data_IF_185272714295
#
_entry.id   IF_185272714295
#
_cell.length_a   1.000
_cell.length_b   1.000
_cell.length_c   1.000
_cell.angle_alpha   90.00
_cell.angle_beta   90.00
_cell.angle_gamma   90.00
#
_symmetry.space_group_name_H-M   'P 1'
#
loop_
_entity.id
_entity.type
_entity.pdbx_description
1 polymer ?
#
# COMPACT_ATOMS: atom_id res chain seq x y z
N UNK A 1 -5.38 -2.84 -2.89
CA UNK A 1 -5.04 -4.45 -3.44
C UNK A 1 -4.75 -3.91 -4.76
N UNK A 2 -3.61 -4.39 -5.33
CA UNK A 2 -3.88 -4.22 -6.91
C UNK A 2 -4.10 -5.54 -7.85
N UNK A 3 -5.09 -5.28 -8.76
CA UNK A 3 -5.18 -6.14 -9.83
C UNK A 3 -4.05 -7.31 -9.81
N UNK A 4 -4.31 -8.35 -9.45
CA UNK A 4 -2.51 -9.10 -9.69
C UNK A 4 -2.03 -9.41 -11.02
N UNK A 5 -2.87 -8.42 -11.95
CA UNK A 5 -2.25 -8.90 -13.46
C UNK A 5 -1.79 -7.84 -14.20
N UNK A 6 -1.86 -6.44 -13.41
CA UNK A 6 -1.28 -5.88 -14.01
C UNK A 6 -0.15 -4.57 -13.43
N UNK A 7 0.80 -4.44 -14.49
CA UNK A 7 1.78 -3.76 -14.01
C UNK A 7 1.99 -2.75 -12.97
N UNK A 8 2.57 -2.46 -12.40
CA UNK A 8 2.86 -1.14 -11.26
C UNK A 8 3.58 -0.30 -11.93
N UNK A 9 2.38 0.82 -12.50
CA UNK A 9 2.78 1.98 -13.37
C UNK A 9 3.60 3.03 -12.99
N UNK A 10 3.32 3.41 -11.25
CA UNK A 10 2.95 4.33 -10.40
C UNK A 10 4.11 3.75 -8.99
N UNK A 11 4.42 4.36 -8.23
CA UNK A 11 5.12 4.53 -7.15
C UNK A 11 5.13 6.00 -6.43
N UNK A 12 4.64 5.85 -5.06
CA UNK A 12 4.68 6.88 -4.04
C UNK A 12 5.31 6.84 -2.95
N UNK A 13 6.51 5.81 -2.95
CA UNK A 13 7.14 5.54 -1.44
C UNK A 13 7.78 6.67 -0.48
N UNK A 14 7.36 6.37 0.39
CA UNK A 14 7.74 7.77 1.63
C UNK A 14 9.04 7.17 1.16
N UNK A 15 10.46 8.59 2.19
CA UNK A 15 11.62 8.64 1.77
C UNK A 15 11.81 7.16 2.63
N UNK A 16 13.15 6.56 1.75
CA UNK A 16 13.67 5.42 2.98
C UNK A 16 12.59 4.11 2.95
N UNK A 17 11.71 4.08 1.30
CA UNK A 17 10.71 2.81 1.81
C UNK A 17 10.53 2.54 -0.03
N UNK A 18 10.88 1.03 -0.38
CA UNK A 18 10.51 0.07 0.47
C UNK A 18 12.03 -0.17 1.25
N UNK A 19 11.91 -0.52 2.54
CA UNK A 19 13.25 -0.64 3.15
C UNK A 19 12.95 -2.39 3.47
N UNK A 20 11.84 -3.19 3.69
CA UNK A 20 11.94 -4.53 3.98
C UNK A 20 12.21 -5.18 5.33
N UNK A 21 11.92 -4.14 6.22
CA UNK A 21 12.74 -4.49 7.40
C UNK A 21 12.19 -5.88 7.86
N UNK A 22 13.17 -6.12 8.94
CA UNK A 22 13.35 -7.31 9.69
C UNK A 22 12.28 -6.92 11.49
N UNK A 23 11.26 -7.37 11.53
CA UNK A 23 10.43 -6.94 13.16
C UNK A 23 10.50 -8.35 13.67
N UNK A 24 10.49 -7.98 15.11
CA UNK A 24 11.00 -8.40 16.21
C UNK A 24 9.81 -9.75 15.98
N UNK A 25 9.10 -9.79 15.09
CA UNK A 25 8.30 -11.09 14.86
C UNK A 25 8.73 -12.06 14.21
N UNK A 26 10.27 -11.90 13.63
CA UNK A 26 10.62 -12.45 12.33
C UNK A 26 10.46 -12.10 11.24
N UNK A 27 8.71 -11.74 10.72
CA UNK A 27 8.48 -11.18 9.76
C UNK A 27 9.15 -10.25 8.97
N UNK A 28 9.43 -10.22 7.73
CA UNK A 28 9.67 -8.87 7.02
C UNK A 28 8.42 -7.95 6.37
N UNK A 29 8.46 -7.29 5.89
CA UNK A 29 7.92 -6.48 5.31
C UNK A 29 7.35 -6.54 3.99
N UNK A 30 6.46 -7.12 3.71
CA UNK A 30 6.03 -7.61 2.22
C UNK A 30 4.84 -7.01 1.55
N UNK A 31 3.98 -6.56 2.24
CA UNK A 31 2.89 -5.65 1.88
C UNK A 31 2.94 -4.20 1.90
N UNK A 32 2.42 -3.77 1.19
CA UNK A 32 2.14 -2.14 0.89
C UNK A 32 1.14 -1.65 1.81
N UNK A 33 1.50 -0.49 2.27
CA UNK A 33 0.34 0.41 2.79
C UNK A 33 0.31 1.97 2.76
N UNK A 34 -0.57 2.75 3.15
CA UNK A 34 -0.38 4.14 3.13
C UNK A 34 -0.11 4.74 4.65
N UNK A 35 1.52 5.19 4.76
CA UNK A 35 1.58 6.29 5.94
C UNK A 35 1.63 7.67 5.51
N UNK A 36 1.15 8.07 6.66
CA UNK A 36 1.24 9.16 7.01
C UNK A 36 2.57 10.12 6.68
N UNK A 37 2.57 11.22 5.33
CA UNK A 37 3.68 12.24 5.57
C UNK A 37 4.07 13.30 6.17
N UNK A 38 5.19 13.73 5.53
CA UNK A 38 4.77 15.33 6.42
C UNK A 38 4.22 16.01 5.74
N UNK A 39 3.70 16.03 4.90
CA UNK A 39 3.00 17.31 4.07
C UNK A 39 1.53 16.45 3.47
N UNK A 40 0.96 16.23 4.75
CA UNK A 40 -0.54 16.10 4.79
C UNK A 40 -0.82 15.19 3.43
N UNK A 41 -0.22 14.38 3.41
CA UNK A 41 -0.50 13.30 2.17
C UNK A 41 -0.40 11.81 2.71
N UNK A 42 -0.83 11.16 2.12
CA UNK A 42 -0.01 9.35 2.71
C UNK A 42 0.42 9.30 1.30
N UNK A 43 1.78 8.36 1.83
CA UNK A 43 2.65 7.74 0.85
C UNK A 43 2.90 6.32 1.37
N UNK A 44 3.70 5.55 0.05
CA UNK A 44 3.40 4.38 0.62
C UNK A 44 4.72 3.74 1.52
N UNK A 45 4.89 2.73 2.19
CA UNK A 45 5.72 2.19 2.75
C UNK A 45 5.06 0.37 2.57
N UNK A 46 6.53 -0.29 3.27
CA UNK A 46 5.86 -1.49 3.33
C UNK A 46 6.03 -2.02 4.57
N UNK A 47 5.18 -2.87 4.51
CA UNK A 47 5.07 -3.40 6.37
C UNK A 47 5.01 -4.92 6.08
N UNK A 48 4.65 -5.19 7.92
CA UNK A 48 4.26 -6.73 7.76
C UNK A 48 3.35 -7.42 7.46
N UNK A 49 3.00 -8.08 6.50
CA UNK A 49 1.53 -8.61 5.51
C UNK A 49 0.17 -9.09 7.39
N UNK A 50 0.72 -9.41 8.29
CA UNK A 50 0.21 -9.58 9.70
C UNK A 50 -0.58 -9.06 10.06
N UNK A 51 -0.16 -7.48 10.19
CA UNK A 51 -0.14 -6.30 10.63
C UNK A 51 -2.07 -6.27 10.46
N UNK A 52 -2.95 -5.56 11.52
CA UNK A 52 -4.39 -5.72 11.26
C UNK A 52 -4.64 -4.01 11.17
N UNK A 53 -4.70 -3.47 9.79
CA UNK A 53 -5.06 -2.09 9.24
C UNK A 53 -6.16 -1.94 8.70
N UNK A 54 -7.22 -0.80 8.27
CA UNK A 54 -7.79 -0.81 7.79
C UNK A 54 -7.67 -0.43 6.74
N UNK A 55 -8.68 -0.42 5.59
CA UNK A 55 -8.07 -0.48 3.68
C UNK A 55 -8.92 -0.22 3.09
N UNK A 56 -8.68 0.10 1.60
CA UNK A 56 -8.93 0.79 0.87
C UNK A 56 -9.96 -0.39 -0.24
N UNK A 57 -11.18 -0.28 -0.79
CA UNK A 57 -11.48 -0.99 -1.71
C UNK A 57 -11.43 -0.48 -3.18
N UNK A 58 -11.20 -0.96 -3.92
CA UNK A 58 -11.37 -0.72 -5.78
C UNK A 58 -12.60 -1.38 -6.24
N UNK A 59 -13.27 -0.79 -7.10
CA UNK A 59 -14.46 -1.35 -7.78
C UNK A 59 -14.70 -0.70 -8.85
N UNK A 60 -15.05 -1.49 -10.26
CA UNK A 60 -15.29 -0.60 -11.39
C UNK A 60 -16.79 -0.24 -11.04
N UNK A 61 -16.54 1.64 -11.86
CA UNK A 61 -17.43 2.23 -11.70
C UNK A 61 -18.62 2.17 -12.50
N UNK A 62 -19.99 1.34 -12.52
CA UNK A 62 -20.91 1.09 -13.37
C UNK A 62 -21.24 2.50 -13.61
N UNK A 63 -21.31 3.16 -14.42
CA UNK A 63 -21.92 4.26 -15.24
C UNK A 63 -23.36 3.80 -15.68
N UNK A 64 -24.67 3.96 -14.72
CA UNK A 64 -25.68 3.79 -15.41
C UNK A 64 -26.22 4.77 -16.85
N UNK A 65 -25.99 4.40 -17.61
CA UNK A 65 -26.42 4.87 -19.05
C UNK A 65 -27.77 5.75 -18.43
N UNK A 66 -28.25 6.59 -18.83
CA UNK A 66 -29.26 6.97 -19.37
C UNK A 66 -29.62 6.85 -21.21
#
# INVERSE_FOLDING_TARGET
WFPGNEPVTYTDWLPTEPDNKLHSSLEKEHCMTLSPSSHIFYQWSDEICSKLLNFICERIAIRSGV
#
